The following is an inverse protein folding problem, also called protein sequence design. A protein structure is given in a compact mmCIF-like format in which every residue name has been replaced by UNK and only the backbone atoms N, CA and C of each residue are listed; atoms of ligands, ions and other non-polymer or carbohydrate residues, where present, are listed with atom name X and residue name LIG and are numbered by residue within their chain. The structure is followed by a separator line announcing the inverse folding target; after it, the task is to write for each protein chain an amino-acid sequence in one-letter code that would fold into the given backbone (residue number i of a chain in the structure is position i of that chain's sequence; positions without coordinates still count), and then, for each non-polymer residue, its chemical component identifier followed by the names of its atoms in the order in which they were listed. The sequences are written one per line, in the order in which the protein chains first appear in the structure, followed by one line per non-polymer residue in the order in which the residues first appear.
data_IF_060408735561
#
_entry.id   IF_060408735561
#
_cell.length_a   1.000
_cell.length_b   1.000
_cell.length_c   1.000
_cell.angle_alpha   90.00
_cell.angle_beta   90.00
_cell.angle_gamma   90.00
#
_symmetry.space_group_name_H-M   'P 1'
#
loop_
_entity.id
_entity.type
_entity.pdbx_description
1 polymer ?
#
# COMPACT_ATOMS: atom_id res chain seq x y z
N UNK A 1 1.50 -21.63 -1.29
CA UNK A 1 0.95 -21.33 -1.95
C UNK A 1 1.30 -21.28 -3.27
N UNK A 2 0.43 -21.41 -4.28
CA UNK A 2 0.87 -21.38 -5.84
C UNK A 2 1.30 -19.56 -6.47
N UNK A 3 2.71 -19.33 -6.47
CA UNK A 3 2.41 -18.23 -7.37
C UNK A 3 1.72 -17.38 -8.09
N UNK A 4 1.23 -18.04 -9.26
CA UNK A 4 -0.33 -17.44 -9.19
C UNK A 4 -1.34 -16.99 -8.85
N UNK A 5 -1.64 -18.00 -8.17
CA UNK A 5 -2.67 -17.19 -7.06
C UNK A 5 -2.01 -16.88 -5.95
N UNK A 6 -0.87 -16.38 -5.69
CA UNK A 6 -0.18 -15.28 -4.52
C UNK A 6 -0.49 -14.05 -5.28
N UNK A 7 0.14 -14.14 -6.78
CA UNK A 7 0.18 -12.53 -7.66
C UNK A 7 -1.42 -12.38 -7.76
N UNK A 8 -2.06 -12.97 -7.97
CA UNK A 8 -3.98 -13.20 -8.14
C UNK A 8 -4.32 -12.32 -6.87
N UNK A 9 -4.02 -13.03 -5.99
CA UNK A 9 -4.32 -12.37 -4.74
C UNK A 9 -3.98 -11.11 -4.17
N UNK A 10 -2.72 -10.49 -4.29
CA UNK A 10 -2.40 -8.99 -4.25
C UNK A 10 -2.98 -8.76 -5.03
N UNK A 11 -2.64 -8.63 -6.36
CA UNK A 11 -3.53 -7.71 -7.49
C UNK A 11 -5.08 -7.51 -6.97
N UNK A 12 -5.88 -8.81 -6.48
CA UNK A 12 -7.23 -8.53 -6.47
C UNK A 12 -7.77 -7.50 -5.01
N UNK A 13 -6.61 -7.60 -3.98
CA UNK A 13 -6.33 -6.94 -3.01
C UNK A 13 -6.02 -5.50 -3.25
N UNK A 14 -5.02 -5.08 -4.40
CA UNK A 14 -4.88 -3.73 -4.57
C UNK A 14 -5.76 -3.02 -5.24
N UNK A 15 -6.21 -4.06 -6.60
CA UNK A 15 -7.63 -3.12 -6.76
C UNK A 15 -8.88 -2.60 -6.31
N UNK A 16 -9.10 -3.50 -5.15
CA UNK A 16 -10.25 -3.47 -4.12
C UNK A 16 -9.84 -2.30 -3.51
N UNK A 17 -8.31 -2.14 -2.86
CA UNK A 17 -8.16 -1.04 -2.32
C UNK A 17 -8.17 0.08 -2.54
N UNK A 18 -7.59 0.70 -3.97
CA UNK A 18 -7.72 1.34 -4.59
C UNK A 18 -8.61 1.91 -5.41
N UNK A 19 -9.58 0.99 -5.35
CA UNK A 19 -11.09 1.52 -6.06
C UNK A 19 -11.96 2.00 -5.05
N UNK A 20 -11.59 1.63 -3.18
CA UNK A 20 -12.06 2.45 -2.62
C UNK A 20 -11.22 3.82 -2.36
N UNK A 21 -10.48 4.35 -2.44
CA UNK A 21 -9.33 5.50 -2.35
C UNK A 21 -9.47 6.37 -3.44
N UNK A 22 -10.27 5.93 -4.92
CA UNK A 22 -10.82 6.20 -6.09
C UNK A 22 -11.96 7.09 -5.71
N UNK A 23 -12.90 6.60 -4.73
CA UNK A 23 -14.61 6.66 -4.46
C UNK A 23 -13.76 8.67 -3.92
N UNK A 24 -13.01 8.58 -2.70
CA UNK A 24 -13.00 9.45 -2.30
C UNK A 24 -12.57 10.62 -3.08
N UNK A 25 -12.38 10.79 -4.15
CA UNK A 25 -11.80 12.03 -5.10
C UNK A 25 -13.10 12.12 -5.66
N UNK A 26 -14.22 11.65 -5.68
CA UNK A 26 -15.73 12.13 -6.41
C UNK A 26 -16.30 12.72 -5.16
N UNK A 27 -16.08 12.97 -3.86
CA UNK A 27 -16.51 13.59 -2.40
C UNK A 27 -16.82 15.00 -2.81
N UNK A 28 -17.60 15.72 -2.21
CA UNK A 28 -17.78 17.39 -1.86
C UNK A 28 -16.33 17.71 -0.90
N UNK A 29 -15.87 19.27 -1.47
CA UNK A 29 -15.13 19.90 -0.76
C UNK A 29 -15.32 19.79 0.50
N UNK A 30 -16.72 19.95 1.27
CA UNK A 30 -16.76 20.06 2.60
C UNK A 30 -16.09 18.77 3.23
N UNK A 31 -16.44 17.59 2.70
CA UNK A 31 -16.39 16.36 3.40
C UNK A 31 -14.56 16.09 3.27
N UNK A 32 -13.56 16.54 1.99
CA UNK A 32 -12.59 16.79 1.61
C UNK A 32 -11.47 17.65 2.55
N UNK A 33 -12.50 18.36 3.01
CA UNK A 33 -11.34 19.43 3.82
C UNK A 33 -12.30 19.08 5.69
N UNK A 34 -13.08 18.48 5.73
CA UNK A 34 -13.23 18.45 6.94
C UNK A 34 -12.21 18.22 8.10
N UNK A 35 -11.68 18.61 9.05
CA UNK A 35 -10.81 18.69 9.92
C UNK A 35 -11.97 18.01 11.11
N UNK A 36 -11.61 16.67 11.50
CA UNK A 36 -12.00 15.75 12.72
C UNK A 36 -11.85 16.34 14.10
N UNK A 37 -12.54 15.84 15.18
CA UNK A 37 -12.92 16.91 16.16
C UNK A 37 -11.51 16.85 16.99
N UNK A 38 -10.85 15.32 16.95
CA UNK A 38 -9.95 14.92 17.01
C UNK A 38 -8.86 15.77 16.67
N UNK A 39 -8.59 16.75 16.12
CA UNK A 39 -7.21 16.84 15.39
C UNK A 39 -6.29 15.95 14.36
N UNK A 40 -7.19 15.18 14.03
CA UNK A 40 -7.08 14.10 12.70
C UNK A 40 -6.63 14.98 11.68
N UNK A 41 -6.17 14.13 10.58
CA UNK A 41 -5.57 14.43 9.15
C UNK A 41 -6.69 14.71 8.59
N UNK A 42 -7.57 15.55 7.76
CA UNK A 42 -8.55 15.93 6.46
C UNK A 42 -8.47 14.83 5.63
N UNK A 43 -9.74 14.63 5.14
CA UNK A 43 -9.49 13.40 4.02
C UNK A 43 -8.57 13.82 2.65
N UNK A 44 -8.47 14.62 2.49
CA UNK A 44 -7.37 15.67 1.33
C UNK A 44 -5.86 15.26 2.09
N UNK A 45 -5.95 15.75 3.41
CA UNK A 45 -4.60 14.84 4.05
C UNK A 45 -4.02 13.47 3.84
N UNK A 46 -5.07 12.23 4.14
CA UNK A 46 -5.24 10.98 4.25
C UNK A 46 -4.88 11.01 2.86
N UNK A 47 -5.22 11.11 1.94
CA UNK A 47 -5.22 10.96 0.38
C UNK A 47 -3.69 11.45 -0.21
N UNK A 48 -3.19 12.56 0.45
CA UNK A 48 -1.82 13.27 0.12
C UNK A 48 -0.84 12.17 0.46
N UNK A 49 -1.39 11.90 2.14
CA UNK A 49 -0.09 10.55 2.45
C UNK A 49 -0.20 9.33 2.17
N UNK A 50 -1.36 8.80 1.72
CA UNK A 50 -1.26 7.29 0.81
C UNK A 50 -0.14 7.42 -0.52
N UNK A 51 -0.59 8.71 -1.32
CA UNK A 51 0.38 8.91 -1.93
C UNK A 51 2.04 8.95 -1.91
N UNK A 52 2.14 9.67 -1.14
CA UNK A 52 3.41 10.06 0.07
C UNK A 52 4.08 8.66 0.26
N UNK A 53 3.21 7.75 0.48
CA UNK A 53 3.75 5.95 1.16
C UNK A 53 4.14 5.49 0.15
N UNK A 54 3.02 5.62 -0.97
CA UNK A 54 3.33 4.65 -2.11
C UNK A 54 4.40 5.11 -3.02
N UNK A 55 4.66 6.64 -3.15
CA UNK A 55 6.09 7.18 -3.55
C UNK A 55 7.61 6.39 -2.97
N UNK A 56 7.37 6.49 -1.92
CA UNK A 56 8.64 5.99 -1.20
C UNK A 56 8.93 4.13 -1.36
N UNK A 57 8.11 3.59 -1.07
CA UNK A 57 7.50 2.53 -1.16
C UNK A 57 7.94 1.72 -2.36
N UNK A 58 7.36 2.69 -3.47
CA UNK A 58 7.83 2.50 -5.11
C UNK A 58 9.13 2.23 -4.70
N UNK A 59 9.97 3.35 -4.64
CA UNK A 59 11.27 2.95 -4.89
C UNK A 59 11.91 1.99 -4.43
N UNK A 60 11.59 1.65 -3.25
CA UNK A 60 12.39 0.34 -2.47
C UNK A 60 11.42 -0.93 -3.60
N UNK A 61 10.21 -1.09 -4.19
CA UNK A 61 9.62 -1.93 -5.12
C UNK A 61 10.59 -2.43 -6.40
N UNK A 62 11.07 -0.85 -6.70
CA UNK A 62 11.38 -0.95 -8.46
C UNK A 62 13.07 -1.31 -8.08
N UNK A 63 14.03 -0.96 -7.02
CA UNK A 63 15.03 -1.38 -6.60
C UNK A 63 15.20 -2.79 -6.26
N UNK A 64 13.74 -3.43 -5.26
CA UNK A 64 13.94 -4.78 -5.37
C UNK A 64 14.02 -5.68 -6.30
N UNK A 65 12.79 -5.36 -7.06
CA UNK A 65 12.40 -6.04 -8.28
C UNK A 65 13.54 -5.88 -9.33
N UNK A 66 14.45 -5.21 -9.50
CA UNK A 66 15.47 -4.89 -10.60
C UNK A 66 16.54 -6.08 -9.87
N UNK A 67 16.41 -6.47 -8.49
CA UNK A 67 17.57 -7.11 -8.00
C UNK A 67 17.45 -8.78 -7.85
N UNK A 68 15.95 -8.34 -7.97
CA UNK A 68 14.84 -10.08 -7.53
C UNK A 68 15.45 -10.56 -9.59
N UNK A 69 14.79 -10.01 -10.20
CA UNK A 69 15.08 -10.24 -12.51
C UNK A 69 16.41 -10.90 -11.74
N UNK A 70 17.89 -9.99 -10.75
CA UNK A 70 19.17 -10.56 -11.39
C UNK A 70 19.50 -11.62 -10.45
N UNK A 71 19.16 -11.43 -9.51
CA UNK A 71 18.51 -12.68 -8.29
C UNK A 71 18.36 -14.73 -9.18
N UNK A 72 17.32 -14.59 -10.02
CA UNK A 72 17.04 -15.36 -10.65
C UNK A 72 17.91 -15.95 -11.60
N UNK A 73 19.25 -15.27 -12.13
CA UNK A 73 20.17 -16.25 -12.93
C UNK A 73 21.13 -16.83 -11.81
N UNK A 74 20.87 -16.48 -10.72
CA UNK A 74 21.94 -17.52 -9.34
C UNK A 74 21.90 -17.99 -8.21
N UNK A 75 20.02 -17.57 -8.18
CA UNK A 75 19.00 -18.20 -7.12
C UNK A 75 18.44 -19.68 -7.10
N UNK A 76 18.44 -20.61 -6.62
CA UNK A 76 16.82 -21.61 -7.04
C UNK A 76 15.41 -20.87 -6.59
N UNK A 77 15.08 -20.34 -7.55
CA UNK A 77 13.72 -20.15 -7.21
C UNK A 77 12.13 -21.27 -7.11
N UNK A 78 12.80 -22.51 -7.55
CA UNK A 78 11.56 -23.59 -7.33
C UNK A 78 12.23 -23.65 -5.56
N UNK A 79 13.15 -23.45 -5.15
CA UNK A 79 13.61 -24.16 -3.96
C UNK A 79 12.71 -22.57 -2.86
N UNK A 80 12.77 -21.33 -3.57
CA UNK A 80 12.39 -19.88 -2.54
C UNK A 80 10.58 -20.22 -2.66
N UNK A 81 9.56 -21.01 -4.04
CA UNK A 81 8.35 -20.83 -4.11
C UNK A 81 7.67 -22.25 -3.12
N UNK A 82 8.90 -23.00 -3.15
CA UNK A 82 8.30 -24.32 -2.37
C UNK A 82 8.59 -23.80 -0.24
N UNK A 83 9.47 -23.09 -0.04
CA UNK A 83 9.37 -22.48 1.32
C UNK A 83 9.01 -21.79 1.33
N UNK A 84 7.51 -21.03 0.56
CA UNK A 84 7.43 -19.57 0.49
C UNK A 84 5.93 -19.95 1.53
N UNK A 85 5.43 -18.90 2.35
CA UNK A 85 4.39 -19.22 2.94
C UNK A 85 4.31 -17.37 3.23
N UNK A 86 3.04 -17.09 3.25
CA UNK A 86 2.41 -15.83 3.35
C UNK A 86 1.63 -16.01 5.01
N UNK A 87 2.42 -15.37 5.68
CA UNK A 87 1.78 -14.67 7.06
C UNK A 87 0.38 -13.90 7.02
N UNK A 88 -0.12 -14.20 6.64
CA UNK A 88 -1.63 -13.47 6.07
C UNK A 88 -2.23 -12.83 7.77
N UNK A 89 -2.07 -12.98 8.57
CA UNK A 89 -2.54 -12.66 9.81
C UNK A 89 -2.09 -11.67 10.61
N UNK A 90 -0.71 -11.83 10.58
CA UNK A 90 0.79 -10.50 10.62
C UNK A 90 0.19 -9.62 9.54
N UNK A 91 0.00 -9.52 8.12
CA UNK A 91 -0.01 -8.62 7.61
C UNK A 91 -1.97 -7.86 7.30
N UNK A 92 -2.72 -8.72 7.96
CA UNK A 92 -3.55 -8.16 8.15
C UNK A 92 -4.22 -7.01 8.75
N UNK A 93 -3.10 -7.25 10.04
CA UNK A 93 -3.21 -6.43 11.49
C UNK A 93 -2.98 -4.63 11.11
N UNK A 94 -1.58 -4.88 9.31
CA UNK A 94 -1.35 -3.62 8.88
C UNK A 94 -3.12 -2.78 8.10
N UNK A 95 -4.09 -3.63 7.66
CA UNK A 95 -5.23 -3.12 7.31
C UNK A 95 -6.15 -2.14 8.33
N UNK A 96 -5.95 -2.91 9.41
CA UNK A 96 -7.40 -2.67 10.27
C UNK A 96 -6.78 -1.39 11.35
N UNK A 97 -7.46 -0.66 11.60
CA UNK A 97 -7.73 0.44 12.48
C UNK A 97 -6.96 0.59 13.87
N UNK A 98 -6.09 1.30 14.29
CA UNK A 98 -5.71 1.35 15.66
C UNK A 98 -5.46 -0.09 16.16
N UNK A 99 -4.80 -0.82 15.04
CA UNK A 99 -4.06 -2.41 16.24
C UNK A 99 -2.73 -2.42 16.61
N UNK A 100 -2.05 -1.47 16.26
CA UNK A 100 -0.63 -1.06 16.51
C UNK A 100 -0.11 0.54 16.52
N UNK A 101 0.75 1.02 17.47
CA UNK A 101 1.32 2.04 17.27
C UNK A 101 2.40 2.62 15.51
N UNK A 102 1.60 3.63 14.98
CA UNK A 102 2.89 3.94 13.72
C UNK A 102 3.08 4.65 14.00
N UNK A 103 4.47 4.39 13.74
CA UNK A 103 5.79 5.03 13.58
C UNK A 103 5.92 5.87 12.08
N UNK A 104 5.24 7.59 12.15
CA UNK A 104 5.34 7.83 10.81
C UNK A 104 6.81 8.48 10.14
N UNK A 105 7.78 8.59 9.12
CA UNK A 105 8.69 9.06 9.30
C UNK A 105 8.12 10.65 8.28
N UNK A 106 8.51 11.49 8.61
CA UNK A 106 8.47 12.78 8.56
C UNK A 106 8.31 13.13 7.28
N UNK A 107 9.20 13.03 6.03
CA UNK A 107 8.57 12.85 5.27
C UNK A 107 7.50 12.19 4.02
N UNK A 108 6.89 11.36 4.78
CA UNK A 108 5.59 10.83 4.64
C UNK A 108 4.33 11.89 5.28
N UNK A 109 4.65 12.72 6.25
CA UNK A 109 3.35 13.70 6.57
C UNK A 109 3.07 14.44 5.54
N UNK A 110 1.65 14.54 5.26
CA UNK A 110 0.79 15.42 4.27
C UNK A 110 1.34 16.81 4.46
N UNK A 111 1.18 17.52 4.17
CA UNK A 111 1.39 19.25 4.17
C UNK A 111 0.32 19.74 3.60
N UNK A 112 -0.81 19.42 2.84
CA UNK A 112 -1.91 19.65 2.09
C UNK A 112 -1.94 20.94 1.29
N UNK A 113 -0.72 20.62 0.38
CA UNK A 113 -0.07 21.45 -0.54
C UNK A 113 -0.99 21.10 -1.71
N UNK A 114 -0.91 19.90 -2.45
CA UNK A 114 -1.65 19.28 -3.35
C UNK A 114 -2.76 19.03 -4.20
N UNK A 115 -3.26 19.82 -5.37
CA UNK A 115 -4.63 19.70 -6.00
C UNK A 115 -5.09 18.20 -5.75
N UNK A 116 -6.16 18.06 -5.22
CA UNK A 116 -6.85 16.62 -5.06
C UNK A 116 -6.95 16.13 -6.80
N UNK A 117 -7.28 16.82 -7.53
CA UNK A 117 -6.88 16.48 -8.87
C UNK A 117 -5.53 15.79 -8.75
N UNK A 118 -4.70 16.35 -8.85
CA UNK A 118 -2.72 16.34 -8.58
C UNK A 118 -2.84 14.22 -8.40
N UNK A 119 -3.02 15.04 -6.62
CA UNK A 119 -3.26 13.63 -5.99
C UNK A 119 -3.50 11.85 -6.39
N UNK A 120 -5.15 12.30 -7.08
CA UNK A 120 -5.46 11.01 -7.70
C UNK A 120 -4.85 11.04 -9.16
N UNK A 121 -4.46 11.39 -9.49
CA UNK A 121 -3.49 11.17 -11.33
C UNK A 121 -2.62 10.49 -10.73
N UNK A 122 -1.49 10.94 -9.25
CA UNK A 122 -0.43 10.24 -8.71
C UNK A 122 -0.62 8.99 -8.33
N UNK A 123 -1.83 8.70 -7.66
CA UNK A 123 -2.05 7.69 -7.10
C UNK A 123 -2.74 6.40 -8.04
N UNK A 124 -3.63 7.39 -9.34
CA UNK A 124 -3.46 6.42 -10.54
C UNK A 124 -2.25 5.65 -11.24
N UNK A 125 -1.27 6.25 -11.13
CA UNK A 125 -0.30 6.06 -11.60
C UNK A 125 0.93 5.41 -10.96
N UNK A 126 0.67 4.92 -9.44
CA UNK A 126 1.76 3.95 -8.32
C UNK A 126 0.71 3.13 -8.84
N UNK A 127 -0.62 2.96 -8.47
CA UNK A 127 -1.59 1.65 -9.35
C UNK A 127 -1.19 0.66 -10.48
N UNK A 128 -0.67 1.58 -11.00
CA UNK A 128 -0.40 0.92 -12.35
C UNK A 128 1.03 0.34 -12.16
N UNK A 129 2.21 1.14 -11.77
CA UNK A 129 3.10 0.89 -11.22
C UNK A 129 3.30 -0.42 -10.75
N UNK A 130 2.40 -0.61 -9.54
CA UNK A 130 2.42 -1.67 -8.57
C UNK A 130 1.85 -2.94 -9.96
N UNK A 131 0.60 -2.99 -10.54
CA UNK A 131 0.63 -4.02 -11.37
C UNK A 131 1.78 -4.54 -12.60
N UNK A 132 2.03 -3.22 -13.10
CA UNK A 132 3.55 -3.48 -13.83
C UNK A 132 4.49 -4.35 -13.27
N UNK A 133 4.92 -3.85 -11.69
CA UNK A 133 6.00 -4.88 -11.28
C UNK A 133 5.18 -6.49 -10.76
N UNK A 134 4.41 -6.83 -10.52
CA UNK A 134 3.71 -7.93 -10.64
C UNK A 134 3.88 -8.42 -11.89
N UNK A 135 3.61 -8.05 -13.18
CA UNK A 135 3.82 -8.50 -14.19
C UNK A 135 4.90 -8.77 -14.55
N UNK A 136 5.53 -8.43 -14.14
CA UNK A 136 7.49 -8.28 -14.28
C UNK A 136 7.54 -9.42 -13.14
N UNK A 137 6.89 -9.67 -12.50
CA UNK A 137 7.78 -11.05 -11.66
C UNK A 137 6.57 -12.31 -11.42
N UNK A 138 6.22 -12.41 -12.56
CA UNK A 138 5.25 -13.27 -13.07
C UNK A 138 5.20 -14.61 -12.54
N UNK A 139 6.56 -15.08 -12.80
CA UNK A 139 7.00 -16.60 -12.43
C UNK A 139 7.86 -16.76 -11.37
N UNK A 140 7.48 -15.90 -9.85
CA UNK A 140 8.24 -15.87 -9.20
C UNK A 140 9.21 -14.91 -8.38
N UNK A 141 10.02 -14.75 -9.16
CA UNK A 141 10.94 -13.87 -8.93
C UNK A 141 11.02 -12.79 -8.03
N UNK A 142 10.13 -12.36 -7.58
CA UNK A 142 9.57 -11.49 -6.68
C UNK A 142 9.98 -11.91 -4.67
N UNK A 143 10.35 -13.13 -4.95
CA UNK A 143 10.57 -13.88 -3.72
C UNK A 143 12.14 -13.65 -3.67
N UNK A 144 12.62 -13.65 -4.63
CA UNK A 144 14.16 -13.62 -4.78
C UNK A 144 14.55 -12.22 -4.23
N UNK A 145 14.22 -11.45 -3.72
CA UNK A 145 14.80 -9.98 -2.94
C UNK A 145 13.66 -10.15 -1.81
N UNK A 146 14.21 -9.77 -0.86
CA UNK A 146 13.73 -9.93 0.43
C UNK A 146 14.72 -8.64 1.39
N UNK A 147 13.10 -7.41 1.82
CA UNK A 147 14.15 -6.03 2.91
C UNK A 147 13.43 -6.17 4.10
N UNK A 148 14.35 -5.57 5.10
CA UNK A 148 13.34 -4.97 6.07
C UNK A 148 12.36 -4.40 6.19
N UNK A 149 10.62 -4.59 6.92
CA UNK A 149 10.14 -3.95 7.17
C UNK A 149 9.91 -4.02 8.38
N UNK A 150 9.47 -2.67 8.99
CA UNK A 150 10.20 -2.36 10.53
C UNK A 150 8.48 -2.34 11.17
N UNK A 151 7.42 -1.60 10.34
CA UNK A 151 6.04 -1.89 10.30
C UNK A 151 5.78 -3.06 11.05
N UNK A 152 4.92 -3.33 12.54
CA UNK A 152 4.21 -4.32 12.43
C UNK A 152 5.18 -5.52 13.22
N UNK A 153 6.50 -5.23 13.16
CA UNK A 153 7.83 -6.28 12.63
C UNK A 153 7.53 -6.91 11.75
N UNK A 154 7.17 -6.77 10.60
CA UNK A 154 6.66 -7.45 9.48
C UNK A 154 8.24 -8.54 9.31
N UNK A 155 9.36 -7.73 9.32
CA UNK A 155 10.58 -8.36 9.26
C UNK A 155 11.00 -8.08 7.75
N UNK A 156 11.73 -9.51 7.68
CA UNK A 156 11.84 -9.25 5.68
C UNK A 156 11.14 -9.71 5.15
N UNK A 157 10.76 -9.04 4.32
CA UNK A 157 9.62 -9.24 3.00
C UNK A 157 10.18 -9.04 2.07
N UNK A 158 8.96 -9.93 0.89
CA UNK A 158 9.11 -9.91 -0.40
C UNK A 158 9.16 -8.58 -1.92
N UNK A 159 8.74 -8.61 -2.75
CA UNK A 159 8.44 -7.87 -3.62
C UNK A 159 6.99 -7.73 -3.70
N UNK A 160 6.25 -9.08 -3.94
CA UNK A 160 5.06 -9.23 -3.68
C UNK A 160 4.14 -8.93 -2.06
N UNK A 161 4.63 -8.91 -1.29
CA UNK A 161 4.33 -8.68 0.11
C UNK A 161 4.66 -7.03 -0.20
N UNK A 162 5.23 -6.69 -0.17
CA UNK A 162 5.35 -4.88 -0.24
C UNK A 162 4.09 -4.30 -1.12
N UNK A 163 3.74 -4.89 -2.02
CA UNK A 163 2.88 -4.34 -2.95
C UNK A 163 1.67 -4.66 -2.13
N UNK A 164 1.46 -5.94 -1.72
CA UNK A 164 0.14 -6.21 -0.57
C UNK A 164 -0.04 -5.18 0.47
N UNK A 165 1.40 -4.64 1.18
CA UNK A 165 1.20 -3.76 2.21
C UNK A 165 0.89 -2.54 1.92
N UNK A 166 0.63 -2.13 0.49
CA UNK A 166 0.44 -0.68 -0.01
C UNK A 166 -0.90 -1.22 0.24
N UNK A 167 -1.51 -2.16 -0.39
CA UNK A 167 -2.94 -1.97 -0.74
C UNK A 167 -3.92 -2.11 0.74
N UNK A 168 -3.17 -2.88 1.95
CA UNK A 168 -3.78 -3.00 3.10
C UNK A 168 -3.33 -1.53 3.97
N UNK A 169 -2.27 -0.56 3.76
CA UNK A 169 -2.05 0.71 4.51
C UNK A 169 -3.19 1.88 3.41
N UNK A 170 -3.67 1.31 2.22
CA UNK A 170 -4.71 2.44 1.52
C UNK A 170 -5.72 1.79 2.59
N UNK A 171 -6.04 0.24 2.59
CA UNK A 171 -7.23 0.22 3.17
C UNK A 171 -7.79 0.51 4.28
N UNK A 172 -6.55 0.60 5.38
CA UNK A 172 -6.24 1.18 6.80
C UNK A 172 -6.67 2.85 6.63
N UNK A 173 -5.94 3.41 5.77
CA UNK A 173 -6.89 5.02 5.84
C UNK A 173 -7.95 5.17 5.00
N UNK A 174 -8.98 3.97 4.30
CA UNK A 174 -10.04 4.36 3.76
C UNK A 174 -11.11 4.00 4.76
N UNK A 175 -10.70 3.58 6.15
CA UNK A 175 -11.09 3.17 7.23
C UNK A 175 -11.35 4.51 8.36
N UNK A 176 -10.12 5.05 7.95
CA UNK A 176 -9.85 6.28 8.62
C UNK A 176 -10.85 7.63 7.81
N UNK A 177 -11.17 7.92 6.69
CA UNK A 177 -11.64 8.29 5.79
C UNK A 177 -13.39 8.33 5.56
N UNK A 178 -13.59 6.83 5.95
CA UNK A 178 -14.94 6.59 6.72
C UNK A 178 -15.63 6.97 8.03
N UNK A 179 -14.43 6.87 9.08
CA UNK A 179 -14.71 7.60 10.03
C UNK A 179 -15.10 9.09 10.18
N UNK A 180 -14.36 9.41 9.24
CA UNK A 180 -14.37 11.19 9.02
C UNK A 180 -15.59 11.87 8.45
N UNK A 181 -16.27 10.77 7.10
CA UNK A 181 -17.05 11.07 6.83
C UNK A 181 -18.73 10.68 7.36
N UNK A 182 -18.28 9.54 8.85
CA UNK A 182 -19.73 9.75 9.44
C UNK A 182 -19.21 10.43 10.88
N UNK A 183 -18.78 11.34 11.01
CA UNK A 183 -18.47 12.56 11.86
C UNK A 183 -19.28 13.75 11.24
N UNK A 184 -18.94 13.85 10.05
CA UNK A 184 -20.00 15.12 9.23
C UNK A 184 -21.25 14.80 9.29
N UNK A 185 -21.53 13.52 9.13
CA UNK A 185 -23.24 13.54 9.02
C UNK A 185 -24.07 13.10 10.36
N UNK A 186 -22.94 13.57 11.38
CA UNK A 186 -23.66 13.84 13.30
C UNK A 186 -23.47 14.96 13.44
N UNK A 187 -23.01 16.07 13.11
CA UNK A 187 -22.92 17.32 13.06
C UNK A 187 -23.41 18.11 12.26
#
# INVERSE_FOLDING_TARGET
MDIFRLIQFVKMHLKLSFDEVDRYFEKDKALLNYQPSNGGWTVQQILEHIYLTNFYLLILIEKGSKKAMRNYLNLDLNLEIKNYNLNKEKFEKVGEYSTFEWIRPEHMEPKGELYVTEIRSLISRQYYQCVTYLDLMKNGEGLLCKTTMTVNELGKINMYEYIYFLSLHAQRHVIQMKNNEMETIKN
#
